data_IF_427021096336
#
_entry.id   IF_427021096336
#
_cell.length_a   1.000
_cell.length_b   1.000
_cell.length_c   1.000
_cell.angle_alpha   90.00
_cell.angle_beta   90.00
_cell.angle_gamma   90.00
#
_symmetry.space_group_name_H-M   'P 1'
#
loop_
_entity.id
_entity.type
_entity.pdbx_description
1 polymer ?
#
# COMPACT_ATOMS: atom_id res chain seq x y z
N UNK A 1 -15.18 17.22 -1.24
CA UNK A 1 -13.79 16.34 -2.34
C UNK A 1 -13.81 17.11 -2.97
N UNK A 2 -12.35 17.31 -3.70
CA UNK A 2 -11.91 18.22 -4.86
C UNK A 2 -11.85 17.31 -6.13
N UNK A 3 -13.00 17.39 -6.69
CA UNK A 3 -12.97 15.96 -7.97
C UNK A 3 -12.51 16.63 -9.30
N UNK A 4 -12.20 15.67 -10.06
CA UNK A 4 -11.52 15.86 -11.40
C UNK A 4 -11.96 17.34 -12.04
N UNK A 5 -13.13 17.60 -12.23
CA UNK A 5 -13.74 18.76 -12.69
C UNK A 5 -13.50 19.98 -12.59
N UNK A 6 -13.39 20.35 -10.80
CA UNK A 6 -13.54 21.22 -9.83
C UNK A 6 -12.02 21.28 -10.20
N UNK A 7 -10.74 20.43 -10.09
CA UNK A 7 -9.70 20.77 -10.56
C UNK A 7 -9.02 20.66 -11.63
N UNK A 8 -9.74 21.07 -12.90
CA UNK A 8 -9.15 20.92 -14.05
C UNK A 8 -9.85 22.13 -13.80
N UNK A 9 -10.85 22.93 -13.56
CA UNK A 9 -11.57 23.85 -14.05
C UNK A 9 -10.50 24.80 -12.86
N UNK A 10 -10.28 24.86 -11.54
CA UNK A 10 -9.35 25.55 -11.33
C UNK A 10 -7.92 25.87 -11.72
N UNK A 11 -7.43 24.87 -12.32
CA UNK A 11 -5.83 24.74 -13.51
C UNK A 11 -6.29 25.97 -13.79
N UNK A 12 -7.72 25.76 -15.02
CA UNK A 12 -7.28 27.06 -16.12
C UNK A 12 -7.79 28.30 -15.52
N UNK A 13 -8.67 27.96 -14.28
CA UNK A 13 -8.84 29.70 -14.12
C UNK A 13 -7.19 29.85 -13.74
N UNK A 14 -6.55 29.37 -13.12
CA UNK A 14 -5.34 29.72 -12.34
C UNK A 14 -4.29 30.07 -13.55
N UNK A 15 -4.34 29.01 -14.27
CA UNK A 15 -3.57 29.25 -15.57
C UNK A 15 -3.95 30.71 -16.28
N UNK A 16 -5.16 30.99 -16.89
CA UNK A 16 -5.52 32.39 -17.63
C UNK A 16 -5.44 32.81 -16.65
N UNK A 17 -4.82 33.09 -15.24
CA UNK A 17 -5.29 34.28 -14.47
C UNK A 17 -3.55 34.45 -14.29
N UNK A 18 -2.56 33.54 -14.07
CA UNK A 18 -1.06 33.80 -14.43
C UNK A 18 -0.80 33.76 -15.64
N UNK A 19 -1.40 34.39 -16.54
CA UNK A 19 -1.19 34.78 -18.15
C UNK A 19 -1.35 35.92 -18.38
N UNK A 20 -2.76 36.48 -17.74
CA UNK A 20 -2.98 38.10 -17.79
C UNK A 20 -2.20 38.39 -17.00
N UNK A 21 -1.62 38.34 -15.91
CA UNK A 21 -0.42 39.23 -14.69
C UNK A 21 0.68 38.73 -16.28
N UNK A 22 1.04 37.97 -16.48
CA UNK A 22 2.62 38.51 -17.49
C UNK A 22 2.41 39.28 -18.12
N UNK A 23 0.99 39.12 -19.28
CA UNK A 23 1.32 39.96 -20.48
C UNK A 23 0.96 41.63 -19.75
N UNK A 24 0.12 41.91 -19.11
CA UNK A 24 -0.11 42.94 -18.45
C UNK A 24 1.36 43.45 -18.26
N UNK A 25 2.12 42.44 -17.44
CA UNK A 25 3.29 43.04 -16.89
C UNK A 25 4.39 43.40 -17.56
N UNK A 26 4.52 42.45 -18.73
CA UNK A 26 5.07 42.33 -20.41
C UNK A 26 4.71 43.80 -20.90
N UNK A 27 3.84 44.21 -20.88
CA UNK A 27 3.12 45.89 -21.60
C UNK A 27 3.49 46.95 -21.18
N UNK A 28 2.85 47.09 -19.72
CA UNK A 28 3.25 48.19 -18.76
C UNK A 28 4.55 48.02 -17.63
N UNK A 29 5.19 47.10 -17.20
CA UNK A 29 6.14 46.99 -16.25
C UNK A 29 5.80 47.29 -15.49
N UNK A 30 4.75 47.22 -14.74
CA UNK A 30 4.41 48.22 -13.51
C UNK A 30 4.32 47.20 -11.70
N UNK A 31 4.80 45.67 -12.33
CA UNK A 31 5.11 44.93 -11.09
C UNK A 31 6.46 44.12 -11.42
N UNK A 32 6.93 44.17 -10.24
CA UNK A 32 8.12 43.69 -10.07
C UNK A 32 7.76 42.32 -10.81
N UNK A 33 8.74 41.67 -11.40
CA UNK A 33 8.97 39.64 -11.65
C UNK A 33 9.08 39.21 -10.74
N UNK A 34 9.86 39.48 -9.51
CA UNK A 34 9.94 38.85 -8.20
C UNK A 34 8.21 38.92 -7.63
N UNK A 35 7.25 39.23 -7.43
CA UNK A 35 5.92 39.25 -7.27
C UNK A 35 5.58 38.81 -8.21
N UNK A 36 5.51 38.04 -9.48
CA UNK A 36 4.91 37.49 -10.44
C UNK A 36 5.41 35.87 -9.63
N UNK A 37 6.60 35.75 -9.81
CA UNK A 37 7.36 34.80 -9.45
C UNK A 37 6.32 33.92 -8.08
N UNK A 38 6.43 35.24 -6.85
CA UNK A 38 5.84 34.55 -5.60
C UNK A 38 4.62 34.25 -5.76
N UNK A 39 3.54 35.13 -6.86
CA UNK A 39 2.03 34.77 -6.33
C UNK A 39 2.04 33.54 -7.55
N UNK A 40 3.05 33.19 -8.04
CA UNK A 40 2.55 31.52 -8.93
C UNK A 40 3.15 30.25 -7.71
N UNK A 41 3.95 30.84 -7.23
CA UNK A 41 5.03 29.93 -6.42
C UNK A 41 3.80 29.49 -4.95
N UNK A 42 3.41 30.69 -4.47
CA UNK A 42 1.76 30.78 -3.83
C UNK A 42 0.87 29.38 -4.23
N UNK A 43 0.39 29.98 -5.48
CA UNK A 43 -0.81 29.40 -6.03
C UNK A 43 -0.40 28.13 -6.42
N UNK A 44 0.94 27.04 -7.10
CA UNK A 44 1.04 26.32 -7.20
C UNK A 44 1.22 25.26 -5.82
N UNK A 45 1.52 26.12 -4.53
CA UNK A 45 1.81 25.11 -2.85
C UNK A 45 0.84 24.84 -3.14
N UNK A 46 -0.91 26.12 -3.07
CA UNK A 46 -2.26 25.60 -2.61
C UNK A 46 -2.56 24.86 -3.16
N UNK A 47 -2.51 24.40 -4.82
CA UNK A 47 -3.02 23.71 -6.08
C UNK A 47 -2.08 22.25 -5.09
N UNK A 48 -0.82 22.06 -4.83
CA UNK A 48 -0.40 21.25 -4.37
C UNK A 48 -1.09 20.37 -2.91
N UNK A 49 -1.16 21.18 -1.85
CA UNK A 49 -1.66 21.11 -0.64
C UNK A 49 -3.33 20.94 -1.07
N UNK A 50 -4.04 21.48 -1.69
CA UNK A 50 -5.60 21.10 -2.23
C UNK A 50 -5.85 19.45 -2.68
N UNK A 51 -4.58 19.08 -3.02
CA UNK A 51 -4.73 17.74 -3.40
C UNK A 51 -4.08 16.51 -2.39
N UNK A 52 -3.04 17.05 -1.96
CA UNK A 52 -1.91 16.44 -0.71
C UNK A 52 -3.10 15.87 0.31
N UNK A 53 -3.56 17.45 0.99
CA UNK A 53 -4.09 17.16 2.25
C UNK A 53 -5.30 16.33 2.43
N UNK A 54 -5.79 16.12 1.45
CA UNK A 54 -7.41 15.25 1.59
C UNK A 54 -6.63 13.81 1.41
N UNK A 55 -5.34 13.47 0.61
CA UNK A 55 -4.93 12.38 0.64
C UNK A 55 -4.38 11.93 1.88
N UNK A 56 -4.08 12.13 2.67
CA UNK A 56 -3.09 12.62 3.98
C UNK A 56 -4.06 11.85 4.83
N UNK A 57 -5.37 12.84 5.15
CA UNK A 57 -6.47 12.55 5.91
C UNK A 57 -7.11 11.09 5.53
N UNK A 58 -7.21 10.67 4.43
CA UNK A 58 -7.27 9.56 3.73
C UNK A 58 -7.21 8.23 4.15
N UNK A 59 -5.41 8.02 4.16
CA UNK A 59 -4.47 7.76 4.24
C UNK A 59 -4.83 7.47 5.90
N UNK A 60 -4.66 8.23 6.92
CA UNK A 60 -4.86 8.27 8.20
C UNK A 60 -6.20 7.47 8.70
N UNK A 61 -6.98 8.02 7.68
CA UNK A 61 -9.07 7.33 7.90
C UNK A 61 -8.73 5.86 7.46
N UNK A 62 -8.31 5.59 6.10
CA UNK A 62 -8.31 4.10 6.08
C UNK A 62 -6.98 3.05 6.81
N UNK A 63 -5.71 3.33 7.29
CA UNK A 63 -5.10 2.99 8.73
C UNK A 63 -5.78 2.88 10.01
N UNK A 64 -6.71 3.84 10.14
CA UNK A 64 -7.70 3.83 11.60
C UNK A 64 -9.25 2.22 11.06
N UNK A 65 -9.66 2.72 10.17
CA UNK A 65 -10.71 1.61 9.63
C UNK A 65 -9.90 0.17 9.45
N UNK A 66 -8.60 0.11 9.06
CA UNK A 66 -8.44 -1.44 8.97
C UNK A 66 -7.76 -1.87 10.45
N UNK A 67 -6.46 -0.94 10.84
CA UNK A 67 -5.32 -1.32 11.60
C UNK A 67 -6.49 -1.62 13.29
N UNK A 68 -6.90 -0.91 13.73
CA UNK A 68 -8.24 -0.44 14.78
C UNK A 68 -9.31 -1.11 14.72
N UNK A 69 -10.06 -0.32 14.01
CA UNK A 69 -11.27 -0.53 13.92
C UNK A 69 -11.75 -1.69 13.16
N UNK A 70 -10.84 -2.65 12.60
CA UNK A 70 -10.82 -3.56 11.52
C UNK A 70 -12.71 -3.77 10.97
N UNK A 71 -12.45 -2.19 10.56
CA UNK A 71 -14.40 -1.91 9.39
C UNK A 71 -13.82 -2.02 8.22
N UNK A 72 -13.40 -3.14 7.45
CA UNK A 72 -12.69 -3.54 6.32
C UNK A 72 -13.76 -2.58 5.27
N UNK A 73 -14.98 -3.77 5.67
CA UNK A 73 -16.09 -2.85 4.58
C UNK A 73 -16.12 -1.41 4.39
N UNK A 74 -15.93 -0.40 5.84
CA UNK A 74 -15.74 0.78 5.20
C UNK A 74 -14.80 1.69 4.77
N UNK A 75 -13.58 0.59 5.11
CA UNK A 75 -11.98 0.75 4.07
C UNK A 75 -12.23 0.99 2.77
N UNK A 76 -12.85 -0.93 2.52
CA UNK A 76 -13.04 -0.53 0.99
C UNK A 76 -13.84 0.12 0.21
N UNK A 77 -15.01 0.68 1.03
CA UNK A 77 -16.23 1.80 0.29
C UNK A 77 -15.33 3.17 0.21
N UNK A 78 -14.46 3.59 1.29
CA UNK A 78 -13.64 4.60 1.24
C UNK A 78 -12.65 4.62 0.69
N UNK A 79 -11.92 3.80 0.37
CA UNK A 79 -11.40 3.56 -1.09
C UNK A 79 -11.80 3.59 -2.11
N UNK A 80 -12.41 2.92 -2.74
CA UNK A 80 -13.49 2.91 -4.11
C UNK A 80 -14.09 4.08 -4.55
N UNK A 81 -14.84 5.43 -3.08
CA UNK A 81 -14.92 6.45 -3.51
C UNK A 81 -14.03 7.47 -3.59
N UNK A 82 -12.70 7.18 -3.04
CA UNK A 82 -11.79 8.10 -3.48
C UNK A 82 -11.48 7.70 -4.35
N UNK A 83 -11.10 6.95 -5.07
CA UNK A 83 -11.10 6.39 -6.85
C UNK A 83 -11.91 6.85 -7.94
N UNK A 84 -13.00 6.83 -7.18
CA UNK A 84 -14.03 7.78 -8.48
C UNK A 84 -14.01 9.03 -8.71
N UNK A 85 -13.60 9.63 -7.21
CA UNK A 85 -13.54 10.86 -7.41
C UNK A 85 -12.17 11.39 -7.66
N UNK A 86 -11.19 11.02 -8.01
CA UNK A 86 -9.97 11.41 -7.60
C UNK A 86 -9.53 12.37 -8.89
N UNK A 87 -8.77 13.34 -8.49
CA UNK A 87 -8.67 14.64 -9.50
C UNK A 87 -7.45 14.43 -10.25
N UNK A 88 -6.66 13.63 -10.16
CA UNK A 88 -6.01 13.01 -11.40
C UNK A 88 -5.68 11.73 -11.39
N UNK A 89 -5.19 11.41 -12.56
CA UNK A 89 -4.67 10.09 -12.48
C UNK A 89 -3.60 9.29 -11.64
N UNK A 90 -2.84 10.16 -11.06
CA UNK A 90 -1.78 9.57 -10.28
C UNK A 90 -2.66 9.31 -8.83
N UNK A 91 -3.35 10.15 -8.08
CA UNK A 91 -4.11 9.88 -7.42
C UNK A 91 -5.09 8.92 -7.16
N UNK A 92 -5.90 8.69 -8.57
CA UNK A 92 -6.80 7.63 -9.01
C UNK A 92 -5.74 6.23 -8.64
N UNK A 93 -4.44 6.10 -9.10
CA UNK A 93 -4.06 4.95 -9.18
C UNK A 93 -3.36 4.70 -7.79
N UNK A 94 -3.24 5.86 -6.91
CA UNK A 94 -3.15 5.40 -5.78
C UNK A 94 -4.18 4.99 -4.92
N UNK A 95 -5.35 5.57 -4.66
CA UNK A 95 -6.71 4.96 -4.14
C UNK A 95 -7.15 3.43 -4.60
N UNK A 96 -6.73 3.41 -5.99
CA UNK A 96 -6.34 1.88 -6.06
C UNK A 96 -5.59 0.96 -5.85
N UNK A 97 -4.51 1.44 -5.02
CA UNK A 97 -3.71 0.56 -4.24
C UNK A 97 -4.16 0.60 -2.93
N UNK A 98 -4.68 1.28 -2.54
CA UNK A 98 -5.66 0.61 -0.83
C UNK A 98 -6.69 0.54 -1.13
N UNK A 99 -7.57 0.10 -2.57
CA UNK A 99 -8.58 -0.34 -2.48
C UNK A 99 -8.30 -1.91 -3.15
N UNK A 100 -7.46 -1.89 -3.75
CA UNK A 100 -6.60 -3.54 -3.49
C UNK A 100 -6.23 -3.93 -2.26
N UNK A 101 -5.45 -3.03 -1.46
CA UNK A 101 -5.15 -3.88 -0.26
C UNK A 101 -6.69 -3.87 0.64
N UNK A 102 -7.79 -2.98 0.97
CA UNK A 102 -8.91 -3.55 1.54
C UNK A 102 -9.58 -4.72 1.08
N UNK A 103 -9.72 -5.06 -0.25
CA UNK A 103 -10.22 -6.50 -1.10
C UNK A 103 -9.30 -7.45 0.02
N UNK A 104 -7.93 -7.21 -0.02
CA UNK A 104 -7.13 -8.26 0.96
C UNK A 104 -7.35 -8.21 1.88
N UNK A 105 -7.41 -7.59 2.77
CA UNK A 105 -7.97 -7.79 4.20
C UNK A 105 -9.37 -7.97 4.29
N UNK A 106 -10.26 -7.52 3.22
CA UNK A 106 -11.63 -8.50 3.32
C UNK A 106 -12.04 -10.07 2.76
N UNK A 107 -10.35 -10.67 2.64
CA UNK A 107 -10.23 -11.85 2.08
C UNK A 107 -10.94 -11.77 0.49
N UNK A 108 -10.80 -10.91 -0.32
CA UNK A 108 -11.51 -10.57 -1.56
C UNK A 108 -10.25 -11.03 -2.74
N UNK A 109 -9.15 -12.02 -2.25
CA UNK A 109 -7.85 -11.92 -2.62
C UNK A 109 -8.07 -12.39 -4.45
N UNK A 110 -8.97 -12.77 -5.04
CA UNK A 110 -8.84 -12.57 -6.58
C UNK A 110 -9.35 -11.59 -7.11
N UNK A 111 -10.06 -10.93 -6.31
CA UNK A 111 -10.30 -9.22 -6.55
C UNK A 111 -9.59 -8.38 -6.14
N UNK A 112 -8.44 -8.46 -5.50
CA UNK A 112 -7.36 -7.86 -5.18
C UNK A 112 -6.16 -8.11 -6.14
N UNK A 113 -6.01 -9.10 -6.53
CA UNK A 113 -5.08 -9.59 -7.44
C UNK A 113 -5.07 -8.60 -8.86
N UNK A 114 -6.73 -8.93 -9.46
CA UNK A 114 -6.83 -8.05 -10.08
C UNK A 114 -6.87 -6.36 -10.46
N UNK A 115 -7.51 -6.12 -9.32
CA UNK A 115 -7.25 -4.45 -9.41
C UNK A 115 -5.45 -4.12 -8.98
N UNK A 116 -4.53 -4.56 -8.43
CA UNK A 116 -3.38 -4.51 -8.54
C UNK A 116 -2.88 -4.78 -9.67
N UNK A 117 -3.45 -5.60 -10.81
CA UNK A 117 -3.09 -5.89 -12.13
C UNK A 117 -3.48 -5.20 -13.04
N UNK A 118 -4.66 -4.36 -12.75
CA UNK A 118 -5.04 -2.77 -13.59
C UNK A 118 -4.59 -1.77 -13.18
N UNK A 119 -3.53 -1.31 -12.14
CA UNK A 119 -2.72 -0.24 -11.96
C UNK A 119 -1.46 -0.22 -12.88
N UNK A 120 -1.80 0.94 -13.55
CA UNK A 120 -0.83 1.71 -14.43
C UNK A 120 0.61 2.21 -13.65
N UNK A 121 1.55 1.03 -13.26
CA UNK A 121 2.80 1.58 -12.29
C UNK A 121 3.45 3.18 -12.48
N UNK A 122 3.71 3.41 -14.02
CA UNK A 122 4.13 3.97 -14.21
C UNK A 122 3.78 5.48 -13.18
N UNK A 123 2.47 5.64 -13.17
CA UNK A 123 1.95 6.69 -12.09
C UNK A 123 2.34 6.22 -10.38
N UNK A 124 3.12 5.86 -10.02
CA UNK A 124 3.29 5.50 -8.77
C UNK A 124 4.77 5.25 -8.66
N UNK A 125 4.87 5.81 -7.12
CA UNK A 125 6.58 5.39 -6.94
C UNK A 125 7.16 4.48 -6.46
N UNK A 126 7.99 3.45 -6.57
CA UNK A 126 8.99 2.32 -6.76
C UNK A 126 8.63 1.64 -5.26
N UNK A 127 8.24 2.83 -4.15
CA UNK A 127 7.30 2.13 -2.87
C UNK A 127 6.08 1.50 -3.32
N UNK A 128 5.48 2.38 -3.62
CA UNK A 128 3.88 1.53 -4.27
C UNK A 128 3.68 0.37 -4.89
N UNK A 129 5.19 -0.17 -5.80
CA UNK A 129 5.39 -1.23 -6.50
C UNK A 129 5.39 -2.28 -5.50
N UNK A 130 6.33 -2.07 -4.39
CA UNK A 130 6.62 -2.92 -3.96
C UNK A 130 5.30 -3.30 -2.95
N UNK A 131 4.33 -2.31 -2.74
CA UNK A 131 3.34 -3.20 -2.10
C UNK A 131 2.74 -3.50 -2.05
N UNK A 132 2.22 -3.27 -3.78
CA UNK A 132 1.30 -3.85 -4.85
C UNK A 132 1.56 -5.28 -5.33
N UNK A 133 3.30 -5.37 -5.08
CA UNK A 133 3.76 -7.01 -5.43
C UNK A 133 3.19 -7.85 -3.89
N UNK A 134 4.01 -7.07 -2.95
CA UNK A 134 3.53 -7.74 -1.75
C UNK A 134 2.09 -8.15 -1.09
N UNK A 135 1.10 -7.63 -1.59
CA UNK A 135 -0.11 -7.71 -1.58
C UNK A 135 -0.74 -8.65 -2.67
N UNK A 136 0.00 -8.67 -3.37
CA UNK A 136 0.06 -9.96 -4.47
C UNK A 136 -0.02 -10.91 -4.01
N UNK A 137 1.19 -11.77 -3.80
CA UNK A 137 1.90 -12.40 -3.19
C UNK A 137 1.14 -12.99 -2.15
N UNK A 138 0.58 -11.76 -1.06
CA UNK A 138 0.26 -12.55 -0.07
C UNK A 138 -1.37 -13.23 -0.62
N UNK A 139 -1.88 -12.61 -1.58
CA UNK A 139 -3.40 -13.04 -1.91
C UNK A 139 -2.90 -14.51 -2.82
N UNK A 140 -1.78 -14.33 -3.64
CA UNK A 140 -1.79 -15.60 -4.17
C UNK A 140 -1.09 -16.63 -2.94
N UNK A 141 -0.62 -16.30 -2.30
CA UNK A 141 -0.10 -17.50 -1.28
C UNK A 141 -1.67 -17.96 -0.52
N UNK A 142 -2.43 -16.97 -0.35
CA UNK A 142 -4.01 -17.13 0.50
C UNK A 142 -4.93 -18.45 -0.58
N UNK A 143 -4.41 -18.29 -1.79
CA UNK A 143 -5.40 -19.00 -3.02
C UNK A 143 -4.55 -20.30 -3.34
N UNK A 144 -3.42 -20.31 -2.70
CA UNK A 144 -2.75 -21.40 -3.20
C UNK A 144 -1.68 -21.18 -4.85
N UNK A 145 -2.09 -19.89 -5.59
CA UNK A 145 -1.12 -20.11 -6.73
C UNK A 145 0.22 -19.41 -6.23
N UNK A 146 0.84 -20.87 -6.28
CA UNK A 146 2.48 -20.54 -6.01
C UNK A 146 3.30 -19.90 -7.58
N UNK A 147 2.67 -20.27 -8.81
CA UNK A 147 3.38 -19.20 -9.86
C UNK A 147 3.24 -17.77 -9.80
N UNK A 148 1.66 -17.43 -9.26
CA UNK A 148 1.62 -16.09 -9.40
C UNK A 148 2.30 -15.66 -8.04
N UNK A 149 2.78 -16.03 -6.99
CA UNK A 149 3.72 -15.66 -5.82
C UNK A 149 4.84 -16.03 -6.60
N UNK A 150 5.84 -16.57 -6.78
CA UNK A 150 7.22 -16.57 -7.33
C UNK A 150 7.26 -15.85 -8.34
N UNK A 151 6.88 -15.09 -9.41
CA UNK A 151 6.75 -14.38 -10.58
C UNK A 151 6.57 -13.12 -9.57
N UNK A 152 5.80 -13.07 -8.71
CA UNK A 152 5.64 -11.62 -8.10
C UNK A 152 6.48 -11.13 -7.54
N UNK A 153 7.05 -12.09 -6.82
CA UNK A 153 8.18 -12.36 -6.07
C UNK A 153 9.09 -11.36 -6.53
N UNK A 154 9.37 -11.92 -7.66
CA UNK A 154 10.74 -11.52 -8.20
C UNK A 154 10.65 -10.57 -9.09
N UNK A 155 9.73 -9.56 -9.03
CA UNK A 155 9.64 -8.10 -9.10
C UNK A 155 9.89 -7.82 -8.51
N UNK A 156 9.53 -7.94 -7.14
CA UNK A 156 9.87 -7.48 -5.86
C UNK A 156 11.43 -7.39 -6.10
N UNK A 157 12.20 -8.01 -6.20
CA UNK A 157 14.12 -8.30 -6.09
C UNK A 157 14.03 -7.09 -6.86
N UNK A 158 13.33 -6.98 -8.37
CA UNK A 158 14.29 -6.14 -9.22
C UNK A 158 14.05 -5.33 -8.95
N UNK A 159 12.52 -4.87 -7.92
CA UNK A 159 12.31 -3.33 -8.16
C UNK A 159 13.29 -2.85 -6.60
N UNK A 160 13.92 -3.54 -6.04
CA UNK A 160 14.40 -2.81 -4.99
C UNK A 160 16.09 -2.61 -5.28
N UNK A 161 16.53 -2.81 -6.53
CA UNK A 161 17.69 -1.95 -6.92
C UNK A 161 17.17 -0.69 -7.35
N UNK A 162 15.86 -0.19 -7.88
CA UNK A 162 15.39 0.91 -8.23
C UNK A 162 14.89 1.70 -7.23
N UNK A 163 15.00 1.56 -6.00
CA UNK A 163 14.35 2.39 -4.59
C UNK A 163 15.26 3.00 -3.94
N UNK A 164 15.36 4.48 -3.86
CA UNK A 164 15.99 5.22 -2.96
C UNK A 164 16.60 4.54 -1.78
N UNK A 165 18.07 5.07 -1.33
CA UNK A 165 18.47 4.46 -0.03
C UNK A 165 17.37 4.48 1.33
N UNK A 166 16.68 5.23 1.60
CA UNK A 166 15.71 5.73 2.68
C UNK A 166 15.12 4.46 2.94
N UNK A 167 14.28 3.90 1.77
CA UNK A 167 13.42 3.13 1.70
C UNK A 167 13.94 1.14 1.91
N UNK A 168 15.27 1.57 1.10
CA UNK A 168 15.66 -0.06 1.46
C UNK A 168 15.49 -1.47 2.40
N UNK A 169 15.49 -0.54 3.44
CA UNK A 169 15.16 -1.42 4.98
C UNK A 169 14.00 -1.80 4.74
N UNK A 170 12.69 -1.16 4.20
CA UNK A 170 11.37 -1.22 3.75
C UNK A 170 10.81 -2.59 3.27
N UNK A 171 11.78 -2.42 2.06
CA UNK A 171 11.59 -3.62 0.92
C UNK A 171 12.15 -4.23 1.29
N UNK A 172 13.39 -4.78 1.88
CA UNK A 172 14.04 -5.47 2.68
C UNK A 172 13.09 -6.72 3.57
N UNK A 173 12.48 -5.47 4.28
CA UNK A 173 11.46 -6.72 5.01
C UNK A 173 10.13 -7.50 4.25
N UNK A 174 10.03 -6.74 3.35
CA UNK A 174 8.90 -7.51 2.50
C UNK A 174 9.48 -8.67 2.13
N UNK A 175 10.68 -8.20 1.09
CA UNK A 175 11.43 -9.46 0.95
C UNK A 175 11.50 -10.66 1.87
N UNK A 176 12.60 -10.09 2.77
CA UNK A 176 12.91 -11.17 3.85
C UNK A 176 11.47 -12.10 4.54
N UNK A 177 10.27 -11.27 4.66
CA UNK A 177 9.01 -11.76 4.99
C UNK A 177 8.42 -13.22 4.19
N UNK A 178 8.10 -12.90 2.50
CA UNK A 178 7.75 -13.39 1.08
C UNK A 178 8.59 -14.44 0.97
N UNK A 179 9.60 -14.23 1.40
CA UNK A 179 11.17 -15.59 1.34
C UNK A 179 10.38 -16.34 2.20
N UNK A 180 10.46 -16.08 3.40
CA UNK A 180 10.15 -17.18 4.33
C UNK A 180 8.45 -17.88 4.44
N UNK A 181 7.90 -16.95 3.70
CA UNK A 181 6.27 -17.71 3.76
C UNK A 181 6.66 -19.05 2.38
N UNK A 182 7.51 -18.54 1.51
CA UNK A 182 7.94 -19.64 0.25
C UNK A 182 8.35 -20.43 0.90
N UNK A 183 9.67 -20.46 1.77
CA UNK A 183 10.32 -21.70 2.42
C UNK A 183 10.00 -21.95 3.40
N UNK A 184 8.49 -21.71 3.99
CA UNK A 184 7.82 -22.36 5.25
C UNK A 184 7.89 -24.01 5.22
N UNK A 185 8.14 -24.90 4.55
CA UNK A 185 8.28 -26.23 4.36
C UNK A 185 9.58 -27.14 4.81
N UNK A 186 10.53 -25.88 4.47
CA UNK A 186 11.76 -26.28 4.11
C UNK A 186 12.79 -25.13 5.34
N UNK A 187 12.46 -24.27 6.02
CA UNK A 187 12.97 -23.76 6.94
C UNK A 187 12.66 -23.11 7.65
N UNK A 188 11.18 -24.09 8.83
CA UNK A 188 10.53 -23.68 8.87
C UNK A 188 11.22 -22.59 10.45
N UNK A 189 12.29 -23.22 10.94
CA UNK A 189 13.19 -21.99 12.60
C UNK A 189 13.10 -20.89 11.63
N UNK A 190 13.59 -20.66 10.82
CA UNK A 190 14.17 -19.18 9.71
C UNK A 190 12.51 -18.31 9.70
N UNK A 191 11.39 -19.13 9.39
CA UNK A 191 10.34 -18.77 9.61
C UNK A 191 9.76 -18.29 10.82
N UNK A 192 9.93 -18.95 11.65
CA UNK A 192 9.48 -18.30 13.06
C UNK A 192 10.56 -17.28 13.29
N UNK A 193 12.14 -17.27 12.94
CA UNK A 193 12.42 -16.31 13.66
C UNK A 193 11.93 -14.88 12.49
N UNK A 194 12.06 -14.55 11.35
CA UNK A 194 11.27 -13.55 10.74
C UNK A 194 10.29 -13.27 11.19
N UNK A 195 8.88 -13.96 11.06
CA UNK A 195 7.80 -13.40 12.05
C UNK A 195 7.82 -12.75 13.21
N UNK A 196 8.79 -13.78 13.95
CA UNK A 196 9.05 -12.80 15.75
C UNK A 196 9.59 -11.54 15.03
N UNK A 197 10.64 -11.25 14.37
CA UNK A 197 11.79 -10.04 13.90
C UNK A 197 10.68 -8.98 13.71
N UNK A 198 9.64 -9.38 12.60
CA UNK A 198 9.08 -8.42 12.01
C UNK A 198 7.26 -8.13 12.67
N UNK A 199 7.12 -9.04 13.33
CA UNK A 199 5.57 -8.71 13.77
C UNK A 199 5.13 -8.87 15.48
N UNK A 200 6.11 -9.38 16.12
CA UNK A 200 6.06 -9.21 17.56
C UNK A 200 5.97 -8.24 18.47
N UNK A 201 6.47 -6.66 17.27
CA UNK A 201 6.41 -5.63 17.96
C UNK A 201 4.88 -5.35 18.23
N UNK A 202 4.60 -5.20 19.70
CA UNK A 202 3.60 -4.20 20.12
C UNK A 202 3.49 -2.86 19.95
N UNK A 203 3.23 -2.50 18.31
CA UNK A 203 2.89 -1.58 18.17
C UNK A 203 1.66 -0.54 18.21
N UNK A 204 0.53 -1.38 18.77
CA UNK A 204 -0.82 -0.32 19.18
C UNK A 204 -2.00 -0.82 18.22
N UNK A 205 -1.41 -1.54 16.93
CA UNK A 205 -1.94 -2.35 16.09
C UNK A 205 -2.58 -3.49 16.17
N UNK A 206 -4.14 -3.56 16.20
CA UNK A 206 -4.27 -4.64 16.27
C UNK A 206 -4.09 -5.55 15.18
N UNK A 207 -4.03 -5.25 14.30
CA UNK A 207 -3.94 -5.82 12.91
C UNK A 207 -2.79 -6.61 13.02
N UNK A 208 -1.91 -6.10 13.42
CA UNK A 208 -0.44 -6.44 13.61
C UNK A 208 -0.35 -7.67 14.60
N UNK A 209 -0.80 -7.35 15.69
CA UNK A 209 -1.14 -8.62 16.26
C UNK A 209 -2.24 -9.82 15.86
N UNK A 210 -2.87 -9.73 15.22
CA UNK A 210 -3.65 -10.81 14.24
C UNK A 210 -2.92 -11.24 13.81
N UNK A 211 -2.22 -10.81 12.42
CA UNK A 211 -1.36 -11.36 11.44
C UNK A 211 -0.03 -12.31 11.94
N UNK A 212 0.31 -11.41 13.36
CA UNK A 212 1.47 -12.12 14.01
C UNK A 212 1.13 -13.72 14.64
N UNK A 213 0.03 -13.45 15.68
CA UNK A 213 -0.42 -14.59 15.94
C UNK A 213 -1.40 -15.91 14.89
N UNK A 214 -1.75 -15.16 13.60
CA UNK A 214 -2.16 -16.17 12.31
C UNK A 214 -0.70 -16.45 11.52
N UNK A 215 -0.28 -16.03 11.60
CA UNK A 215 1.41 -16.60 11.13
C UNK A 215 2.00 -17.86 12.11
N UNK A 216 1.84 -17.74 13.70
CA UNK A 216 2.23 -18.42 14.42
C UNK A 216 1.68 -19.57 14.43
N UNK A 217 0.26 -19.65 14.12
CA UNK A 217 -0.93 -21.00 13.64
C UNK A 217 -0.30 -21.45 12.69
N UNK A 218 0.21 -20.94 11.69
CA UNK A 218 0.72 -21.66 10.92
C UNK A 218 1.85 -22.16 10.71
N UNK A 219 2.89 -21.99 11.50
CA UNK A 219 3.75 -22.48 12.10
C UNK A 219 3.78 -23.84 12.87
N UNK A 220 2.81 -23.67 14.44
CA UNK A 220 2.13 -24.58 14.60
C UNK A 220 1.63 -25.46 14.26
N UNK A 221 0.84 -25.58 13.02
CA UNK A 221 0.26 -26.19 12.25
C UNK A 221 1.57 -27.41 11.39
N UNK A 222 2.77 -26.40 11.11
CA UNK A 222 3.38 -27.07 10.20
C UNK A 222 4.55 -28.71 11.36
N UNK A 223 4.74 -27.60 12.69
CA UNK A 223 5.17 -28.47 13.71
C UNK A 223 4.31 -29.38 14.06
N UNK A 224 3.23 -29.56 13.68
CA UNK A 224 2.00 -30.60 14.03
C UNK A 224 1.61 -30.49 15.96
N UNK A 225 1.72 -29.26 16.08
CA UNK A 225 1.41 -29.07 17.50
C UNK A 225 -0.07 -27.91 17.16
N UNK A 226 -1.27 -28.95 17.59
CA UNK A 226 -2.94 -28.55 17.08
C UNK A 226 -3.38 -27.47 18.38
N UNK A 227 -2.69 -27.98 19.47
CA UNK A 227 -3.47 -27.37 20.77
C UNK A 227 -2.53 -25.73 20.63
N UNK A 228 -1.53 -25.42 20.47
CA UNK A 228 -0.68 -24.19 20.65
C UNK A 228 -1.32 -23.28 19.09
N UNK A 229 -1.18 -24.32 18.42
CA UNK A 229 -2.15 -24.32 16.71
C UNK A 229 -3.08 -22.75 17.21
N UNK A 230 -4.44 -23.91 17.79
CA UNK A 230 -5.74 -23.56 18.13
C UNK A 230 -5.59 -22.62 19.08
N UNK A 231 -4.70 -22.49 19.82
CA UNK A 231 -4.79 -20.99 20.88
C UNK A 231 -4.25 -19.52 19.90
N UNK A 232 -3.62 -19.75 19.03
CA UNK A 232 -2.71 -18.60 18.10
C UNK A 232 -4.31 -17.97 17.52
N UNK A 233 -4.81 -19.66 16.68
CA UNK A 233 -6.46 -18.97 16.18
C UNK A 233 -7.23 -18.63 16.85
N UNK A 234 -7.87 -18.87 17.71
CA UNK A 234 -8.66 -18.82 18.92
C UNK A 234 -7.84 -17.06 19.26
N UNK A 235 -7.38 -16.56 19.28
CA UNK A 235 -7.15 -15.25 19.54
C UNK A 235 -7.73 -14.54 18.39
N UNK A 236 -6.66 -14.79 17.32
CA UNK A 236 -7.38 -14.38 16.03
C UNK A 236 -8.47 -14.26 15.89
N UNK A 237 -9.26 -15.09 16.27
CA UNK A 237 -11.14 -15.37 15.85
C UNK A 237 -11.86 -14.05 16.68
N UNK A 238 -11.27 -14.17 17.62
CA UNK A 238 -11.96 -13.57 19.20
C UNK A 238 -11.64 -11.76 18.91
N UNK A 239 -10.52 -11.59 18.26
CA UNK A 239 -9.93 -9.88 17.99
C UNK A 239 -10.16 -9.52 16.56
N UNK A 240 -10.39 -10.52 15.93
CA UNK A 240 -10.29 -10.13 14.03
C UNK A 240 -11.48 -9.64 13.53
N UNK A 241 -12.59 -9.90 14.19
CA UNK A 241 -14.03 -9.34 12.95
C UNK A 241 -14.14 -9.97 11.85
N UNK A 242 -14.39 -9.32 10.89
CA UNK A 242 -14.51 -9.66 9.22
C UNK A 242 -12.51 -9.41 8.81
N UNK A 243 -11.67 -9.07 9.49
CA UNK A 243 -10.27 -9.48 8.63
C UNK A 243 -10.27 -10.54 8.08
N UNK A 244 -9.75 -10.94 7.46
CA UNK A 244 -9.11 -12.00 6.63
C UNK A 244 -8.27 -13.43 7.52
N UNK A 245 -7.58 -12.72 7.97
CA UNK A 245 -6.89 -13.68 8.92
C UNK A 245 -8.10 -14.66 9.85
N UNK A 246 -8.94 -13.79 9.99
CA UNK A 246 -10.25 -14.23 11.51
C UNK A 246 -10.95 -14.74 10.13
N UNK A 247 -11.47 -14.69 9.27
CA UNK A 247 -11.86 -15.56 8.23
C UNK A 247 -10.98 -17.14 7.89
N UNK A 248 -9.95 -16.69 7.95
CA UNK A 248 -9.08 -17.62 7.57
C UNK A 248 -8.89 -18.69 8.91
N UNK A 249 -8.64 -17.73 9.92
CA UNK A 249 -9.00 -18.87 10.83
C UNK A 249 -9.53 -19.69 11.40
N UNK A 250 -11.22 -19.40 11.44
CA UNK A 250 -12.69 -19.65 11.52
C UNK A 250 -12.37 -21.15 10.73
N UNK A 251 -11.93 -21.43 9.45
CA UNK A 251 -11.81 -22.66 8.86
C UNK A 251 -10.87 -23.52 9.17
N UNK A 252 -9.98 -23.45 9.66
CA UNK A 252 -8.94 -23.98 10.38
C UNK A 252 -9.00 -24.84 11.63
N UNK A 253 -9.50 -23.74 13.02
CA UNK A 253 -10.02 -24.24 14.18
C UNK A 253 -10.80 -25.43 14.32
N UNK A 254 -9.99 -25.88 15.40
CA UNK A 254 -10.27 -27.22 15.61
C UNK A 254 -11.33 -27.21 17.16
N UNK A 255 -11.00 -26.53 17.32
CA UNK A 255 -12.19 -26.50 18.71
C UNK A 255 -11.29 -26.51 20.28
N UNK A 256 -9.89 -27.06 20.13
CA UNK A 256 -9.64 -27.02 21.39
C UNK A 256 -9.29 -26.79 22.27
N UNK A 257 -10.23 -25.47 22.04
CA UNK A 257 -9.32 -24.16 23.87
C UNK A 257 -10.84 -23.40 23.60
N UNK A 258 -11.49 -22.85 24.58
CA UNK A 258 -11.94 -21.43 24.32
C UNK A 258 -11.52 -20.26 23.58
N UNK A 259 -12.78 -19.74 22.84
CA UNK A 259 -12.41 -18.09 22.02
C UNK A 259 -12.41 -17.20 23.08
N UNK A 260 -13.28 -17.49 23.90
CA UNK A 260 -13.70 -16.62 24.54
C UNK A 260 -12.78 -15.92 25.73
N UNK A 261 -12.14 -17.03 25.70
CA UNK A 261 -10.43 -16.64 26.99
C UNK A 261 -9.62 -16.26 26.26
N UNK A 262 -9.70 -15.70 24.88
CA UNK A 262 -8.42 -14.53 24.22
C UNK A 262 -9.44 -13.71 23.56
N UNK A 263 -10.07 -13.08 24.31
CA UNK A 263 -10.56 -11.64 24.10
C UNK A 263 -9.45 -10.48 24.80
N UNK A 264 -9.64 -9.52 24.34
CA UNK A 264 -8.77 -8.60 24.62
C UNK A 264 -9.78 -7.40 25.56
N UNK A 265 -9.42 -7.43 26.79
CA UNK A 265 -10.64 -6.96 27.36
C UNK A 265 -9.91 -5.57 27.95
N UNK A 266 -8.89 -4.91 27.44
CA UNK A 266 -8.63 -3.47 27.18
C UNK A 266 -8.50 -3.09 25.86
N UNK A 267 -9.13 -2.14 25.75
CA UNK A 267 -8.90 -1.29 24.16
C UNK A 267 -7.69 -1.12 23.81
N UNK A 268 -7.05 -1.79 22.99
CA UNK A 268 -5.82 -1.07 22.77
C UNK A 268 -5.53 0.19 22.44
N UNK A 269 -4.87 1.22 23.28
CA UNK A 269 -5.08 2.95 23.14
C UNK A 269 -4.46 2.81 21.80
N UNK A 270 -5.04 3.72 20.82
CA UNK A 270 -4.18 4.06 19.19
C UNK A 270 -3.18 4.78 20.02
N UNK A 271 -1.79 3.87 19.36
CA UNK A 271 -0.97 5.17 19.35
C UNK A 271 -1.16 6.23 18.43
N UNK A 272 -0.48 7.63 18.62
CA UNK A 272 -1.01 8.62 17.48
C UNK A 272 -0.17 8.26 16.16
N UNK A 273 -0.57 8.09 15.02
CA UNK A 273 0.37 7.46 13.73
C UNK A 273 0.95 8.95 13.09
N UNK A 274 0.64 9.96 13.79
CA UNK A 274 1.35 11.56 13.15
C UNK A 274 2.14 11.72 13.92
N UNK A 275 2.77 10.38 14.93
CA UNK A 275 4.52 10.97 15.57
C UNK A 275 5.40 10.40 15.19
N UNK A 276 5.19 8.81 14.53
CA UNK A 276 6.13 8.16 14.65
C UNK A 276 6.54 7.57 13.10
N UNK A 277 5.22 7.71 12.32
CA UNK A 277 5.78 7.46 10.92
C UNK A 277 4.70 8.19 9.91
N UNK A 278 5.10 9.42 9.74
CA UNK A 278 4.46 9.86 8.26
C UNK A 278 5.79 9.22 7.51
N UNK A 279 5.39 8.26 6.72
CA UNK A 279 5.39 8.07 5.28
C UNK A 279 5.23 9.21 4.68
N UNK A 280 5.95 10.39 4.68
CA UNK A 280 5.69 11.63 3.75
C UNK A 280 5.39 11.04 2.21
N UNK A 281 3.87 10.85 1.98
CA UNK A 281 3.47 11.04 0.78
C UNK A 281 4.19 12.22 -0.22
N UNK A 282 5.23 11.82 -0.29
CA UNK A 282 5.84 12.79 -1.23
C UNK A 282 5.12 12.47 -2.84
N UNK A 283 3.83 13.08 -3.06
CA UNK A 283 3.62 13.10 -4.11
C UNK A 283 5.08 13.23 -5.45
N UNK A 284 5.11 11.76 -5.81
CA UNK A 284 6.45 11.82 -7.31
C UNK A 284 6.31 13.26 -8.29
N UNK A 285 7.00 13.43 -7.86
CA UNK A 285 7.26 14.74 -8.87
C UNK A 285 7.62 14.24 -10.12
N UNK A 286 7.07 14.47 -11.49
CA UNK A 286 6.88 13.76 -12.53
C UNK A 286 8.21 14.15 -13.18
N UNK A 287 9.47 14.29 -12.76
CA UNK A 287 10.76 14.73 -12.86
C UNK A 287 11.71 12.94 -13.10
N UNK A 288 10.70 11.91 -12.15
CA UNK A 288 11.85 10.53 -12.06
C UNK A 288 11.24 9.37 -13.15
N UNK A 289 10.41 10.02 -14.48
CA UNK A 289 10.81 9.08 -15.77
C UNK A 289 11.62 8.50 -16.27
N UNK A 290 11.81 7.25 -15.42
CA UNK A 290 13.51 6.65 -15.91
C UNK A 290 12.79 6.21 -17.61
N UNK A 291 13.29 6.55 -18.98
CA UNK A 291 13.00 6.49 -19.96
C UNK A 291 13.41 4.89 -19.90
N UNK A 292 12.85 3.83 -19.84
CA UNK A 292 12.80 2.30 -20.59
C UNK A 292 13.38 2.87 -22.31
N UNK A 293 14.74 2.72 -22.18
CA UNK A 293 15.04 2.87 -23.76
C UNK A 293 14.41 1.15 -24.34
N UNK A 294 13.63 1.21 -24.95
CA UNK A 294 13.44 -0.34 -25.73
C UNK A 294 14.56 -0.28 -27.03
N UNK A 295 15.46 -1.44 -26.55
CA UNK A 295 16.06 -2.03 -27.17
C UNK A 295 16.05 -2.20 -28.62
N UNK A 296 15.37 -1.81 -29.27
CA UNK A 296 14.99 -2.45 -31.02
C UNK A 296 16.12 -1.81 -31.52
N UNK A 297 17.48 -2.95 -31.58
CA UNK A 297 18.53 -2.99 -32.47
C UNK A 297 18.62 -4.56 -32.54
N UNK A 298 18.01 -5.35 -33.67
CA UNK A 298 18.73 -6.23 -34.49
C UNK A 298 17.73 -6.34 -35.21
N UNK A 299 17.68 -6.47 -36.23
CA UNK A 299 17.77 -6.84 -37.56
C UNK A 299 17.77 -6.44 -39.00
N UNK A 300 19.21 -6.05 -39.05
CA UNK A 300 19.27 -5.82 -40.48
C UNK A 300 20.68 -6.81 -41.16
N UNK A 301 20.10 -7.68 -41.68
CA UNK A 301 20.88 -8.67 -42.52
C UNK A 301 21.81 -7.98 -43.58
N UNK A 302 23.18 -8.44 -43.78
CA UNK A 302 23.61 -8.29 -45.37
C UNK A 302 23.67 -9.33 -45.70
N UNK A 303 23.52 -9.98 -46.76
CA UNK A 303 23.67 -10.35 -47.59
C UNK A 303 24.38 -9.97 -48.43
N UNK A 304 25.63 -10.46 -49.07
CA UNK A 304 26.83 -10.81 -49.71
C UNK A 304 28.70 -10.93 -49.66
N UNK A 305 28.26 -11.89 -50.70
CA UNK A 305 29.19 -12.47 -51.42
C UNK A 305 29.40 -14.49 -50.97
#
# INVERSE_FOLDING_TARGET
>A
MFNRKRYAITLIVMGVLALAVIITNSIYAYIDWLWVILVSSGAYIYLKYRVSGPLQMFATRFTMLVDYDLNIEEAEKLAYDGMMNAPTKNVEALYQVYYGMALYYGGKYEAAIKCFNSIELKRLNALYHVLIFAFTCYSAFELGDIDTFNFTLERIHNVKVKVPPKYTNFVSSYEEILDSIKNIDVALDNYKEVIERHFSRNDGYITTQLVYQFRLALYFEKLGDDLERDKCLAFVIANGKNHHTALSARMKFKGLVNVDDFIIKEPVEPVNPLKDEIIEIETAEPTDIIETETDENSENGKKEE
#
